data_IF_873788255609
#
_entry.id   IF_873788255609
#
_cell.length_a   1.000
_cell.length_b   1.000
_cell.length_c   1.000
_cell.angle_alpha   90.00
_cell.angle_beta   90.00
_cell.angle_gamma   90.00
#
_symmetry.space_group_name_H-M   'P 1'
#
loop_
_entity.id
_entity.type
_entity.pdbx_description
1 polymer ?
#
# COMPACT_ATOMS: atom_id res chain seq x y z
N UNK A 1 -12.82 34.43 21.29
CA UNK A 1 -13.81 34.24 20.64
C UNK A 1 -13.49 32.39 21.05
N UNK A 2 -14.63 32.09 21.68
CA UNK A 2 -14.41 30.11 22.08
C UNK A 2 -14.85 29.31 21.00
N UNK A 3 -14.09 28.93 20.82
CA UNK A 3 -14.13 27.42 19.70
C UNK A 3 -14.37 26.40 20.57
N UNK A 4 -15.66 25.34 20.29
CA UNK A 4 -15.92 24.06 20.95
C UNK A 4 -14.80 22.84 20.22
N UNK A 5 -14.60 22.46 21.00
CA UNK A 5 -13.63 21.08 20.53
C UNK A 5 -14.37 19.92 20.84
N UNK A 6 -14.37 19.26 19.95
CA UNK A 6 -15.37 17.49 20.17
C UNK A 6 -14.13 16.52 20.07
N UNK A 7 -14.30 16.29 20.54
CA UNK A 7 -13.29 14.28 21.10
C UNK A 7 -14.49 13.55 20.37
N UNK A 8 -14.23 12.98 19.74
CA UNK A 8 -14.82 11.37 18.90
C UNK A 8 -14.59 10.51 19.30
N UNK A 9 -15.69 10.60 20.30
CA UNK A 9 -15.60 8.55 20.94
C UNK A 9 -15.70 7.90 20.02
N UNK A 10 -15.84 6.47 20.02
CA UNK A 10 -16.56 5.17 19.57
C UNK A 10 -18.10 5.26 19.71
N UNK A 11 -18.44 5.93 20.87
CA UNK A 11 -19.97 5.89 21.80
C UNK A 11 -20.08 7.19 22.04
N UNK A 12 -19.66 7.33 22.30
CA UNK A 12 -19.79 9.15 23.37
C UNK A 12 -18.84 10.09 22.64
N UNK A 13 -19.13 11.27 22.17
CA UNK A 13 -18.80 12.80 22.14
C UNK A 13 -18.96 13.89 22.58
N UNK A 14 -17.31 13.89 23.46
CA UNK A 14 -17.91 15.53 24.29
C UNK A 14 -16.86 15.82 23.66
N UNK A 15 -17.77 17.66 23.96
CA UNK A 15 -17.44 18.74 23.57
C UNK A 15 -17.24 19.83 24.78
N UNK A 16 -15.90 20.43 24.03
CA UNK A 16 -15.48 21.55 25.64
C UNK A 16 -15.25 22.54 24.96
N UNK A 17 -15.62 23.48 25.59
CA UNK A 17 -15.39 24.57 25.00
C UNK A 17 -14.15 25.10 25.22
N UNK A 18 -12.96 25.50 24.12
CA UNK A 18 -11.69 26.08 24.63
C UNK A 18 -11.39 27.62 24.10
N UNK A 19 -10.97 28.36 24.71
CA UNK A 19 -10.35 29.70 24.25
C UNK A 19 -9.60 29.54 23.35
N UNK A 20 -9.65 30.45 22.04
CA UNK A 20 -8.97 30.06 20.91
C UNK A 20 -7.18 30.74 20.97
N UNK A 21 -7.58 31.15 22.09
CA UNK A 21 -5.86 31.93 22.98
C UNK A 21 -4.81 30.76 23.74
N UNK A 22 -5.47 29.29 24.21
CA UNK A 22 -4.92 28.12 24.53
C UNK A 22 -4.75 27.11 23.68
N UNK A 23 -5.19 27.51 22.02
CA UNK A 23 -4.99 26.08 21.33
C UNK A 23 -4.44 26.52 20.15
N UNK A 24 -3.29 25.53 19.81
CA UNK A 24 -2.17 25.58 18.61
C UNK A 24 -2.84 25.58 17.02
N UNK A 25 -3.33 25.93 16.17
CA UNK A 25 -3.92 25.55 14.95
C UNK A 25 -2.64 25.23 13.78
N UNK A 26 -2.50 23.99 14.20
CA UNK A 26 -1.58 23.39 12.94
C UNK A 26 -2.56 23.29 11.56
N UNK A 27 -2.57 23.90 10.31
CA UNK A 27 -3.20 23.13 9.38
C UNK A 27 -2.46 23.05 7.82
N UNK A 28 -2.83 22.23 7.21
CA UNK A 28 -1.64 21.54 6.16
C UNK A 28 -2.75 21.24 4.91
N UNK A 29 -2.25 21.47 3.99
CA UNK A 29 -3.27 20.95 2.82
C UNK A 29 -4.32 21.81 2.77
N UNK A 30 -4.14 23.25 2.78
CA UNK A 30 -5.61 23.93 2.64
C UNK A 30 -5.57 24.44 1.21
N UNK A 31 -7.28 24.28 1.22
CA UNK A 31 -7.78 24.66 -0.24
C UNK A 31 -7.55 26.24 -0.57
N UNK A 32 -7.52 26.66 -1.50
CA UNK A 32 -7.80 28.23 -2.04
C UNK A 32 -8.76 29.01 -1.49
N UNK A 33 -10.34 28.01 -1.62
CA UNK A 33 -11.37 28.36 -1.16
C UNK A 33 -11.67 28.46 0.29
N UNK A 34 -10.92 27.67 0.90
CA UNK A 34 -10.99 27.28 2.18
C UNK A 34 -9.48 27.36 3.30
N UNK A 35 -8.96 28.71 3.15
CA UNK A 35 -7.73 28.38 3.99
C UNK A 35 -7.59 28.05 5.53
N UNK A 36 -8.36 28.47 5.79
CA UNK A 36 -9.29 28.00 7.64
C UNK A 36 -9.15 26.64 7.72
N UNK A 37 -9.35 25.64 6.60
CA UNK A 37 -9.48 24.52 7.17
C UNK A 37 -8.43 23.67 6.09
N UNK A 38 -7.86 22.41 7.17
CA UNK A 38 -6.66 21.96 7.33
C UNK A 38 -7.43 20.42 6.43
N UNK A 39 -6.73 19.92 5.33
CA UNK A 39 -7.27 18.81 5.00
C UNK A 39 -6.44 17.39 4.74
N UNK A 40 -6.49 16.37 5.40
CA UNK A 40 -5.73 15.44 5.88
C UNK A 40 -5.32 14.64 4.61
N UNK A 41 -3.83 14.22 4.79
CA UNK A 41 -3.37 13.90 3.85
C UNK A 41 -4.02 12.69 2.59
N UNK A 42 -4.38 11.77 3.58
CA UNK A 42 -5.28 10.71 3.10
C UNK A 42 -6.39 11.08 2.05
N UNK A 43 -7.13 12.30 2.32
CA UNK A 43 -8.23 12.59 1.50
C UNK A 43 -7.81 13.00 0.06
N UNK A 44 -6.52 13.19 -0.13
CA UNK A 44 -5.88 12.80 -1.45
C UNK A 44 -5.98 11.34 -2.39
N UNK A 45 -5.66 10.17 -1.27
CA UNK A 45 -5.34 8.97 -1.57
C UNK A 45 -6.77 8.33 -1.24
N UNK A 46 -7.70 8.81 -1.07
CA UNK A 46 -9.41 8.14 -1.12
C UNK A 46 -9.53 6.94 -2.03
N UNK A 47 -9.66 7.47 -3.52
CA UNK A 47 -9.47 6.26 -4.64
C UNK A 47 -8.45 5.71 -4.45
N UNK A 48 -7.44 4.73 -4.31
CA UNK A 48 -6.40 4.53 -4.27
C UNK A 48 -6.41 3.78 -3.22
N UNK A 49 -6.44 4.15 -2.08
CA UNK A 49 -7.18 3.62 -0.76
C UNK A 49 -7.72 2.55 -0.75
N UNK A 50 -9.28 2.85 -1.78
CA UNK A 50 -10.27 1.96 -1.78
C UNK A 50 -9.69 0.83 -2.77
N UNK A 51 -8.95 1.16 -4.01
CA UNK A 51 -8.50 0.47 -5.03
C UNK A 51 -7.72 -0.40 -4.30
N UNK A 52 -6.37 0.21 -3.20
CA UNK A 52 -5.75 -1.01 -2.51
C UNK A 52 -6.76 -2.35 -1.80
N UNK A 53 -7.74 -1.70 -1.26
CA UNK A 53 -8.62 -2.23 -0.56
C UNK A 53 -9.23 -3.57 -1.75
N UNK A 54 -9.81 -2.95 -2.14
CA UNK A 54 -10.60 -3.86 -3.20
C UNK A 54 -10.10 -5.04 -4.01
N UNK A 55 -8.47 -4.70 -4.49
CA UNK A 55 -7.75 -5.76 -4.72
C UNK A 55 -7.41 -6.35 -3.57
N UNK A 56 -6.92 -6.35 -2.77
CA UNK A 56 -6.68 -7.13 -1.90
C UNK A 56 -7.91 -8.11 -1.82
N UNK A 57 -8.88 -7.48 -1.38
CA UNK A 57 -10.48 -8.32 -0.99
C UNK A 57 -10.29 -9.28 -2.07
N UNK A 58 -10.34 -8.85 -3.65
CA UNK A 58 -10.45 -10.04 -4.54
C UNK A 58 -9.75 -10.53 -4.67
N UNK A 59 -8.39 -10.62 -4.21
CA UNK A 59 -7.31 -11.34 -4.04
C UNK A 59 -7.32 -12.52 -2.89
N UNK A 60 -8.02 -11.68 -1.48
CA UNK A 60 -8.64 -13.20 -0.98
C UNK A 60 -9.45 -13.59 -0.84
N UNK A 61 -10.78 -13.12 -2.16
CA UNK A 61 -11.50 -14.17 -2.53
C UNK A 61 -10.77 -15.72 -3.31
N UNK A 62 -10.59 -15.20 -4.42
CA UNK A 62 -10.09 -15.66 -5.80
C UNK A 62 -9.07 -16.61 -4.67
N UNK A 63 -8.00 -16.31 -3.87
CA UNK A 63 -6.92 -17.38 -3.09
C UNK A 63 -8.19 -18.42 -1.91
N UNK A 64 -9.34 -17.81 -1.84
CA UNK A 64 -10.10 -18.94 -0.63
C UNK A 64 -11.28 -19.69 -1.58
N UNK A 65 -11.08 -19.60 -3.33
CA UNK A 65 -12.03 -20.13 -3.89
C UNK A 65 -11.85 -21.39 -3.89
N UNK A 66 -12.96 -22.56 -4.35
CA UNK A 66 -12.35 -23.97 -4.53
C UNK A 66 -11.57 -24.68 -5.55
N UNK A 67 -10.30 -24.96 -5.01
CA UNK A 67 -9.74 -25.49 -5.82
C UNK A 67 -9.97 -26.78 -6.32
N UNK A 68 -10.65 -26.87 -7.38
CA UNK A 68 -11.32 -27.92 -7.90
C UNK A 68 -10.76 -27.94 -9.31
N UNK A 69 -10.63 -29.10 -9.58
CA UNK A 69 -10.30 -29.52 -11.40
C UNK A 69 -11.57 -30.31 -11.84
N UNK A 70 -11.95 -29.49 -12.92
CA UNK A 70 -13.51 -30.26 -13.59
C UNK A 70 -13.18 -31.24 -15.01
N UNK A 71 -13.10 -31.87 -14.17
CA UNK A 71 -12.96 -33.72 -15.69
C UNK A 71 -14.83 -33.82 -15.87
N UNK A 72 -14.44 -33.70 -17.29
CA UNK A 72 -15.25 -34.12 -18.38
C UNK A 72 -16.14 -35.83 -18.09
N UNK A 73 -16.84 -36.63 -17.45
CA UNK A 73 -17.15 -38.06 -17.70
C UNK A 73 -17.52 -38.35 -18.93
N UNK A 74 -17.10 -39.30 -19.49
CA UNK A 74 -17.02 -39.70 -20.75
C UNK A 74 -18.93 -39.91 -21.15
N UNK A 75 -19.52 -39.87 -21.76
CA UNK A 75 -20.96 -40.29 -21.83
C UNK A 75 -20.80 -41.79 -21.95
N UNK A 76 -20.05 -42.64 -22.41
CA UNK A 76 -20.90 -43.56 -23.29
C UNK A 76 -20.33 -44.62 -22.19
N UNK A 77 -21.47 -45.31 -21.41
CA UNK A 77 -21.81 -46.87 -21.21
C UNK A 77 -22.67 -47.17 -22.18
N UNK A 78 -22.07 -47.02 -23.67
CA UNK A 78 -22.37 -47.33 -25.24
C UNK A 78 -21.48 -47.47 -25.85
N UNK A 79 -20.38 -47.71 -25.93
CA UNK A 79 -18.80 -47.77 -26.88
C UNK A 79 -19.18 -49.36 -27.22
N UNK A 80 -19.03 -50.09 -28.09
CA UNK A 80 -18.44 -50.85 -28.95
C UNK A 80 -17.60 -51.87 -27.60
N UNK A 81 -18.18 -52.92 -26.83
CA UNK A 81 -17.46 -53.60 -25.75
C UNK A 81 -15.65 -54.39 -26.13
N UNK A 82 -15.24 -53.91 -27.71
CA UNK A 82 -13.97 -54.42 -27.85
C UNK A 82 -13.05 -53.17 -28.33
N UNK A 83 -13.85 -51.79 -27.91
CA UNK A 83 -12.66 -50.52 -27.44
C UNK A 83 -12.96 -49.66 -26.57
N UNK A 84 -13.72 -50.13 -25.25
CA UNK A 84 -14.19 -49.86 -23.82
C UNK A 84 -13.00 -49.63 -23.38
N UNK A 85 -11.88 -49.56 -23.34
CA UNK A 85 -10.78 -50.45 -22.55
C UNK A 85 -9.82 -49.27 -21.71
N UNK A 86 -9.81 -47.98 -22.82
CA UNK A 86 -8.82 -46.71 -22.55
C UNK A 86 -9.37 -45.60 -21.79
N UNK A 87 -10.39 -45.18 -22.15
CA UNK A 87 -11.16 -44.29 -21.70
C UNK A 87 -11.64 -43.72 -20.48
N UNK A 88 -11.72 -44.97 -19.75
CA UNK A 88 -11.39 -44.85 -18.29
C UNK A 88 -9.78 -44.79 -17.67
N UNK A 89 -9.21 -45.63 -18.59
CA UNK A 89 -7.75 -45.35 -17.49
C UNK A 89 -7.25 -43.62 -18.43
N UNK A 90 -7.55 -42.87 -19.24
CA UNK A 90 -7.39 -41.69 -19.23
C UNK A 90 -7.64 -40.84 -18.07
N UNK A 91 -8.97 -41.10 -17.67
CA UNK A 91 -9.72 -40.32 -16.72
C UNK A 91 -9.25 -40.80 -15.48
N UNK A 92 -8.90 -42.02 -15.01
CA UNK A 92 -8.21 -42.06 -13.95
C UNK A 92 -6.38 -41.41 -13.66
N UNK A 93 -5.88 -41.40 -15.14
CA UNK A 93 -4.67 -40.84 -14.97
C UNK A 93 -4.92 -39.32 -14.48
N UNK A 94 -5.97 -38.57 -15.21
CA UNK A 94 -6.02 -37.58 -15.41
C UNK A 94 -6.79 -36.82 -13.92
N UNK A 95 -7.50 -37.81 -13.10
CA UNK A 95 -7.69 -37.92 -11.84
C UNK A 95 -6.39 -37.87 -10.80
N UNK A 96 -5.65 -38.87 -11.07
CA UNK A 96 -4.73 -39.23 -10.64
C UNK A 96 -3.27 -38.21 -10.44
N UNK A 97 -3.44 -37.50 -11.76
CA UNK A 97 -2.66 -35.94 -11.89
C UNK A 97 -3.19 -34.63 -11.06
N UNK A 98 -4.28 -35.02 -10.63
CA UNK A 98 -5.16 -33.59 -9.96
C UNK A 98 -5.03 -33.58 -8.40
N UNK A 99 -4.23 -32.06 -8.70
CA UNK A 99 -3.55 -31.94 -7.17
C UNK A 99 -5.28 -31.23 -6.36
N UNK A 100 -5.68 -31.65 -5.80
CA UNK A 100 -6.95 -31.07 -4.83
C UNK A 100 -8.18 -31.84 -5.04
N UNK A 101 -9.31 -31.17 -4.58
CA UNK A 101 -11.05 -31.78 -4.90
C UNK A 101 -11.00 -31.92 -6.60
N UNK A 102 -11.73 -33.05 -6.87
CA UNK A 102 -11.39 -33.14 -8.58
C UNK A 102 -13.26 -33.08 -8.79
N UNK A 103 -13.83 -32.58 -9.31
CA UNK A 103 -15.21 -32.26 -9.93
C UNK A 103 -15.87 -33.24 -11.19
N UNK A 104 -16.11 -34.04 -11.15
CA UNK A 104 -16.97 -34.70 -12.63
C UNK A 104 -17.98 -34.12 -12.74
N UNK A 105 -17.67 -33.64 -14.13
CA UNK A 105 -19.18 -32.99 -14.46
C UNK A 105 -19.72 -33.60 -15.41
N UNK A 106 -20.85 -34.16 -15.83
CA UNK A 106 -21.49 -35.32 -16.74
C UNK A 106 -21.56 -34.39 -17.76
N UNK A 107 -21.15 -34.57 -19.31
CA UNK A 107 -21.06 -34.38 -20.26
C UNK A 107 -22.90 -33.54 -20.80
N UNK A 108 -23.37 -32.94 -21.31
CA UNK A 108 -24.74 -32.76 -21.19
C UNK A 108 -24.79 -33.03 -22.97
N UNK A 109 -23.99 -34.05 -23.00
CA UNK A 109 -24.27 -34.71 -24.92
C UNK A 109 -25.68 -35.12 -24.93
N UNK A 110 -26.91 -35.28 -23.88
CA UNK A 110 -28.41 -36.30 -23.97
C UNK A 110 -29.04 -35.02 -24.93
N UNK A 111 -28.81 -33.99 -24.73
CA UNK A 111 -29.30 -32.92 -25.29
C UNK A 111 -29.26 -31.82 -26.51
N UNK A 112 -28.35 -32.44 -27.80
CA UNK A 112 -27.61 -31.99 -28.64
C UNK A 112 -28.55 -32.69 -29.86
N UNK A 113 -29.66 -32.42 -30.83
CA UNK A 113 -30.51 -33.15 -31.49
C UNK A 113 -29.17 -34.46 -32.35
N UNK A 114 -30.42 -35.63 -32.93
CA UNK A 114 -29.59 -36.50 -33.61
C UNK A 114 -28.52 -36.47 -34.82
N UNK A 115 -27.21 -36.85 -34.21
CA UNK A 115 -26.40 -36.39 -35.02
C UNK A 115 -25.13 -36.16 -34.33
N UNK A 116 -24.14 -37.39 -34.58
CA UNK A 116 -22.22 -36.95 -34.48
C UNK A 116 -21.66 -35.90 -34.35
N UNK A 117 -22.69 -34.68 -35.94
CA UNK A 117 -22.20 -33.65 -36.75
C UNK A 117 -22.69 -32.07 -35.57
N UNK A 118 -23.82 -32.30 -34.92
CA UNK A 118 -24.04 -30.98 -34.30
C UNK A 118 -23.28 -30.91 -32.51
N UNK A 119 -22.50 -32.11 -32.30
CA UNK A 119 -22.21 -31.97 -30.91
C UNK A 119 -20.43 -31.08 -31.17
N UNK A 120 -20.49 -30.07 -30.23
CA UNK A 120 -19.64 -29.63 -30.41
C UNK A 120 -18.33 -30.26 -30.05
N UNK A 121 -17.54 -30.84 -31.23
CA UNK A 121 -15.96 -31.69 -31.17
C UNK A 121 -14.89 -30.78 -30.67
N UNK A 122 -15.40 -29.77 -29.80
CA UNK A 122 -13.65 -29.16 -29.25
C UNK A 122 -13.62 -30.25 -28.06
N UNK A 123 -12.32 -30.80 -27.96
CA UNK A 123 -12.03 -32.11 -27.17
C UNK A 123 -11.75 -30.86 -25.79
N UNK A 124 -12.04 -31.25 -24.98
CA UNK A 124 -12.78 -30.85 -23.99
C UNK A 124 -11.79 -31.39 -22.90
N UNK A 125 -10.76 -29.83 -22.96
CA UNK A 125 -9.68 -29.55 -21.91
C UNK A 125 -9.71 -29.20 -20.63
N UNK A 126 -8.96 -29.76 -19.64
CA UNK A 126 -9.89 -29.73 -17.94
C UNK A 126 -9.53 -28.55 -17.77
N UNK A 127 -10.63 -28.02 -17.32
CA UNK A 127 -10.73 -26.04 -17.03
C UNK A 127 -9.98 -26.39 -15.03
N UNK A 128 -9.20 -25.81 -15.00
CA UNK A 128 -8.84 -25.51 -13.64
C UNK A 128 -9.71 -24.57 -12.86
N UNK A 129 -10.11 -24.85 -12.19
CA UNK A 129 -11.57 -24.19 -11.04
C UNK A 129 -10.26 -23.79 -9.78
N UNK A 130 -10.06 -22.72 -10.09
CA UNK A 130 -8.68 -22.65 -8.51
C UNK A 130 -8.71 -20.99 -8.64
N UNK A 131 -7.66 -20.85 -7.45
CA UNK A 131 -6.98 -19.42 -7.20
C UNK A 131 -6.27 -19.42 -8.84
N UNK A 132 -6.47 -18.27 -9.62
CA UNK A 132 -5.68 -18.13 -10.59
C UNK A 132 -5.94 -16.99 -10.59
N UNK A 133 -5.49 -15.73 -9.62
CA UNK A 133 -5.99 -13.95 -9.65
C UNK A 133 -4.59 -13.97 -10.94
N UNK A 134 -5.32 -13.04 -11.70
CA UNK A 134 -4.48 -12.14 -12.97
C UNK A 134 -3.56 -11.88 -12.25
N UNK A 135 -2.04 -11.92 -13.01
CA UNK A 135 -1.07 -10.91 -12.62
C UNK A 135 -1.31 -9.84 -12.46
N UNK A 136 -1.68 -9.18 -12.90
CA UNK A 136 -1.79 -7.69 -12.90
C UNK A 136 -2.23 -7.19 -11.55
N UNK A 137 -3.25 -8.04 -10.81
CA UNK A 137 -3.93 -7.79 -9.65
C UNK A 137 -2.88 -7.78 -8.43
N UNK A 138 -2.10 -8.38 -8.48
CA UNK A 138 -0.92 -7.70 -7.18
C UNK A 138 0.13 -6.73 -7.33
N UNK A 139 -0.10 -6.55 -8.85
CA UNK A 139 0.71 -5.32 -9.39
C UNK A 139 -0.06 -3.95 -8.81
N UNK A 140 -1.10 -4.17 -9.18
CA UNK A 140 -2.51 -2.86 -9.03
C UNK A 140 -2.15 -2.34 -7.26
N UNK A 141 -2.23 -3.98 -6.70
CA UNK A 141 -2.20 -3.16 -5.10
C UNK A 141 -1.28 -3.01 -4.78
N UNK A 142 0.35 -3.42 -5.19
CA UNK A 142 1.24 -2.50 -4.78
C UNK A 142 1.72 -1.10 -5.02
N UNK A 143 0.61 -0.91 -6.34
CA UNK A 143 0.53 0.32 -6.65
C UNK A 143 0.01 1.83 -6.32
N UNK A 144 -1.26 0.94 -5.78
CA UNK A 144 -2.04 1.51 -4.99
C UNK A 144 -1.40 1.75 -3.76
N UNK A 145 -0.88 0.86 -3.02
CA UNK A 145 -0.02 1.06 -1.72
C UNK A 145 0.85 1.86 -1.70
N UNK A 146 1.75 2.23 -2.68
CA UNK A 146 2.76 3.00 -3.15
C UNK A 146 1.95 4.79 -3.70
N UNK A 147 0.85 4.69 -3.56
CA UNK A 147 0.53 6.03 -4.06
C UNK A 147 -0.39 6.47 -2.82
N UNK A 148 -1.10 5.51 -1.74
CA UNK A 148 -1.49 6.06 -1.05
C UNK A 148 -0.27 6.66 -0.01
N UNK A 149 1.14 6.01 0.32
CA UNK A 149 2.13 6.61 0.66
C UNK A 149 2.36 7.72 0.54
N UNK A 150 2.70 7.68 -0.62
CA UNK A 150 3.25 8.83 -1.44
C UNK A 150 2.26 10.26 -1.25
N UNK A 151 0.80 10.29 -0.97
CA UNK A 151 0.01 11.28 -0.61
C UNK A 151 0.40 11.58 0.59
N UNK A 152 0.44 10.93 1.88
CA UNK A 152 1.32 11.42 3.28
C UNK A 152 2.70 11.74 3.07
N UNK A 153 3.07 11.69 2.28
CA UNK A 153 4.48 12.14 1.65
C UNK A 153 5.81 11.24 2.08
N UNK A 154 5.48 9.99 2.21
CA UNK A 154 6.33 8.60 2.79
C UNK A 154 6.37 8.37 1.45
N UNK A 155 7.94 7.87 1.66
CA UNK A 155 7.97 7.19 0.61
C UNK A 155 8.00 5.72 0.94
N UNK A 156 7.84 5.09 -0.50
CA UNK A 156 7.22 3.76 -0.31
C UNK A 156 8.79 3.16 -0.48
N UNK A 157 9.67 3.14 -0.66
CA UNK A 157 11.25 2.42 -0.34
C UNK A 157 11.54 2.79 0.77
N UNK A 158 10.86 3.11 2.11
CA UNK A 158 11.07 2.77 3.62
C UNK A 158 10.58 1.44 3.52
N UNK A 159 9.79 1.02 2.78
CA UNK A 159 9.06 -0.24 3.15
C UNK A 159 9.41 -1.75 2.34
N UNK A 160 9.91 -0.84 1.41
CA UNK A 160 10.21 -2.26 0.21
C UNK A 160 11.39 -2.18 0.12
N UNK A 161 12.84 -1.70 0.50
CA UNK A 161 14.30 -1.77 0.24
C UNK A 161 14.54 -2.86 1.61
N UNK A 162 15.09 -2.99 1.04
CA UNK A 162 16.33 -3.92 2.60
C UNK A 162 17.61 -3.38 2.39
N UNK A 163 18.15 -2.56 1.70
CA UNK A 163 19.55 -1.55 2.10
C UNK A 163 19.34 -0.32 2.71
N UNK A 164 19.98 -0.59 3.75
CA UNK A 164 20.26 0.23 4.78
C UNK A 164 20.98 2.20 4.49
N UNK A 165 21.53 2.02 3.39
CA UNK A 165 21.73 3.20 2.53
C UNK A 165 20.56 4.14 1.93
N UNK A 166 19.98 2.67 1.42
CA UNK A 166 18.42 3.71 0.37
C UNK A 166 17.55 3.78 1.32
N UNK A 167 17.30 3.44 2.62
CA UNK A 167 16.24 3.41 3.81
C UNK A 167 16.92 5.00 4.44
N UNK A 168 17.89 5.08 4.80
CA UNK A 168 18.63 6.61 5.26
C UNK A 168 18.42 7.65 4.25
N UNK A 169 18.51 7.40 3.12
CA UNK A 169 18.10 8.57 2.14
C UNK A 169 16.74 8.85 1.92
N UNK A 170 16.43 7.60 2.00
CA UNK A 170 14.73 8.11 1.75
C UNK A 170 13.95 8.42 2.69
N UNK A 171 14.61 7.67 4.10
CA UNK A 171 14.45 8.97 5.62
C UNK A 171 14.57 10.57 5.08
N UNK A 172 15.96 10.52 5.19
CA UNK A 172 16.43 12.13 4.30
C UNK A 172 15.48 12.64 3.96
N UNK A 173 14.86 12.21 2.41
CA UNK A 173 13.84 12.90 1.71
C UNK A 173 12.58 12.83 2.39
N UNK A 174 12.29 12.01 3.30
CA UNK A 174 10.46 12.06 3.41
C UNK A 174 11.04 13.46 5.02
N UNK A 175 12.03 13.32 5.28
CA UNK A 175 12.23 14.50 6.65
C UNK A 175 11.82 15.85 6.17
N UNK A 176 13.20 15.91 5.01
CA UNK A 176 12.93 16.86 4.57
C UNK A 176 11.82 17.80 3.34
N UNK A 177 10.88 16.55 2.63
CA UNK A 177 9.80 16.92 2.03
C UNK A 177 8.72 16.68 2.82
N UNK A 178 8.46 16.36 3.98
CA UNK A 178 7.23 16.56 4.26
C UNK A 178 7.40 16.62 6.46
N UNK A 179 8.30 16.36 6.94
CA UNK A 179 8.70 17.10 8.07
C UNK A 179 8.89 17.90 8.55
N UNK A 180 10.01 18.50 7.64
CA UNK A 180 10.61 20.15 8.14
C UNK A 180 9.33 21.09 7.91
N UNK A 181 8.88 21.17 6.57
CA UNK A 181 7.53 22.01 6.31
C UNK A 181 6.20 21.93 7.25
N UNK A 182 6.14 20.69 7.99
CA UNK A 182 5.15 20.69 9.23
C UNK A 182 5.72 21.33 10.40
N UNK A 183 7.04 21.26 10.73
CA UNK A 183 7.95 21.65 11.90
C UNK A 183 7.48 23.22 11.21
N UNK A 184 7.96 23.77 10.48
CA UNK A 184 8.03 25.02 10.13
C UNK A 184 6.82 25.70 10.81
N UNK A 185 5.58 25.22 9.94
CA UNK A 185 4.47 25.64 10.20
C UNK A 185 4.08 25.52 11.44
N UNK A 186 4.45 24.38 12.55
CA UNK A 186 4.28 24.22 13.66
C UNK A 186 5.12 24.97 14.64
N UNK A 187 6.05 25.80 14.24
CA UNK A 187 6.98 26.56 14.65
C UNK A 187 6.36 28.28 14.49
N UNK A 188 5.94 28.33 13.27
CA UNK A 188 5.36 30.10 12.98
C UNK A 188 4.04 30.20 14.06
N UNK A 189 3.27 29.24 14.42
CA UNK A 189 2.18 28.85 14.90
C UNK A 189 2.32 29.51 16.45
N UNK A 190 3.17 28.45 16.90
CA UNK A 190 3.52 28.57 18.75
C UNK A 190 4.26 29.59 18.82
N UNK A 191 5.20 30.37 17.69
CA UNK A 191 5.80 31.61 17.63
C UNK A 191 4.83 32.76 18.05
N UNK A 192 3.51 32.92 17.45
CA UNK A 192 2.65 33.16 17.41
C UNK A 192 1.41 33.30 18.94
N UNK A 193 1.55 32.31 19.37
CA UNK A 193 0.93 31.64 20.53
C UNK A 193 1.50 32.30 21.97
N UNK A 194 3.09 32.09 22.14
CA UNK A 194 3.77 32.08 22.97
C UNK A 194 4.00 33.90 23.49
N UNK A 195 3.56 34.73 22.47
CA UNK A 195 3.79 35.84 22.72
C UNK A 195 5.43 36.35 23.24
N UNK A 196 6.24 35.28 23.00
CA UNK A 196 7.28 35.74 23.55
C UNK A 196 8.73 36.26 22.62
N UNK A 197 9.40 36.46 23.42
CA UNK A 197 10.77 36.41 22.38
C UNK A 197 11.68 35.21 21.87
N UNK A 198 11.00 34.05 22.39
CA UNK A 198 11.68 32.80 22.43
C UNK A 198 11.48 32.46 20.64
N UNK A 199 12.81 32.03 20.32
CA UNK A 199 12.52 31.20 18.76
C UNK A 199 12.66 29.63 19.29
N UNK A 200 11.14 29.11 19.15
CA UNK A 200 11.56 27.48 19.19
C UNK A 200 11.85 27.21 17.74
N UNK A 201 13.07 26.40 17.17
CA UNK A 201 13.32 26.05 16.11
C UNK A 201 13.90 24.28 16.07
N UNK A 202 13.12 23.97 15.43
CA UNK A 202 13.04 22.18 14.69
C UNK A 202 14.87 22.41 14.25
N UNK A 203 15.46 21.15 14.68
CA UNK A 203 16.61 20.90 13.72
C UNK A 203 16.10 20.46 12.48
N UNK A 204 16.75 21.11 11.51
CA UNK A 204 16.54 20.87 10.10
C UNK A 204 17.07 19.61 9.49
N UNK A 205 18.09 18.77 10.50
CA UNK A 205 18.76 17.97 9.51
C UNK A 205 19.17 16.69 11.07
N UNK A 206 18.00 16.20 11.93
CA UNK A 206 18.18 15.47 13.22
C UNK A 206 19.51 14.00 12.22
N UNK A 207 19.06 13.53 11.10
CA UNK A 207 19.28 12.26 10.44
C UNK A 207 20.99 12.59 9.93
N UNK A 208 21.46 13.76 9.54
CA UNK A 208 22.37 13.96 9.13
C UNK A 208 23.86 14.31 10.04
N UNK A 209 24.00 13.54 10.89
CA UNK A 209 24.96 13.28 11.51
C UNK A 209 26.33 13.22 10.85
N UNK A 210 25.95 12.09 10.19
CA UNK A 210 27.44 11.71 9.39
C UNK A 210 27.61 12.61 8.67
N UNK A 211 26.73 13.12 7.99
CA UNK A 211 26.82 13.66 6.43
C UNK A 211 28.14 14.90 7.14
N UNK A 212 27.05 15.63 8.16
CA UNK A 212 27.73 17.16 8.76
C UNK A 212 29.14 16.75 9.38
N UNK A 213 29.46 15.47 10.02
CA UNK A 213 31.25 14.62 10.49
C UNK A 213 31.60 15.05 9.55
N UNK A 214 31.49 14.14 7.89
CA UNK A 214 31.95 14.23 7.03
C UNK A 214 32.72 15.47 6.73
N UNK A 215 31.63 16.61 6.76
CA UNK A 215 31.66 17.49 5.88
C UNK A 215 33.05 19.02 6.74
N UNK A 216 32.40 18.51 8.27
CA UNK A 216 33.64 19.09 9.24
C UNK A 216 34.76 18.34 9.15
N UNK A 217 34.86 17.17 9.27
CA UNK A 217 36.43 16.76 8.69
C UNK A 217 36.92 17.51 7.29
N UNK A 218 36.23 17.58 6.30
CA UNK A 218 36.47 17.75 5.09
C UNK A 218 37.17 19.84 5.57
N UNK A 219 36.18 20.21 6.26
CA UNK A 219 36.86 21.80 6.53
C UNK A 219 38.17 21.45 7.02
N UNK A 220 38.18 20.91 8.16
CA UNK A 220 39.38 20.77 9.25
C UNK A 220 40.58 20.40 8.24
N UNK A 221 40.65 18.98 7.18
CA UNK A 221 41.89 19.05 6.24
C UNK A 221 41.91 20.22 5.29
N UNK A 222 40.70 20.85 5.25
CA UNK A 222 41.05 22.12 4.26
C UNK A 222 41.63 23.31 5.17
N UNK A 223 42.08 23.57 6.25
CA UNK A 223 42.82 24.15 6.66
C UNK A 223 42.04 25.32 7.72
N UNK A 224 40.39 25.11 7.97
CA UNK A 224 39.61 25.85 8.73
C UNK A 224 39.61 25.64 10.00
N UNK A 225 39.69 26.55 10.80
CA UNK A 225 39.64 26.17 12.50
C UNK A 225 38.56 25.31 12.60
N UNK A 226 38.89 24.55 13.95
CA UNK A 226 37.64 22.99 14.63
C UNK A 226 36.68 24.18 14.73
N UNK A 227 36.82 25.56 15.53
CA UNK A 227 35.42 26.00 15.99
C UNK A 227 34.85 26.91 14.79
N UNK A 228 35.49 27.11 13.70
CA UNK A 228 34.57 27.87 12.52
C UNK A 228 34.07 26.35 11.98
N UNK A 229 34.63 25.70 11.87
CA UNK A 229 33.76 23.93 11.05
C UNK A 229 33.16 23.69 11.66
N UNK A 230 33.45 23.48 13.30
CA UNK A 230 32.06 22.75 14.24
C UNK A 230 31.13 23.58 14.22
N UNK A 231 31.11 25.21 13.94
CA UNK A 231 30.22 26.26 14.00
C UNK A 231 29.47 26.09 12.51
N UNK A 232 29.86 26.13 10.82
CA UNK A 232 29.39 25.80 9.92
C UNK A 232 28.78 24.61 9.42
N UNK A 233 29.56 23.22 10.40
CA UNK A 233 29.02 22.00 9.96
C UNK A 233 27.49 22.12 10.65
N UNK A 234 27.31 22.99 11.85
CA UNK A 234 25.81 22.97 12.70
C UNK A 234 25.95 21.85 13.66
N UNK A 235 27.73 21.38 13.91
CA UNK A 235 27.72 20.26 15.40
C UNK A 235 28.26 20.91 16.51
N UNK A 236 28.26 22.06 16.34
CA UNK A 236 28.12 23.37 17.57
C UNK A 236 26.14 23.65 17.68
N UNK A 237 25.83 23.10 18.43
CA UNK A 237 24.38 23.62 18.73
C UNK A 237 24.83 25.16 19.27
N UNK A 238 24.38 26.02 18.19
CA UNK A 238 24.20 27.55 19.01
C UNK A 238 23.18 28.13 19.81
N UNK A 239 23.08 28.04 20.69
CA UNK A 239 22.32 28.15 22.00
C UNK A 239 21.46 29.67 21.41
#
# INVERSE_FOLDING_TARGET
MDRAATAYGPSTSTTWHVSAAGVVFVRWGGTPGQPYVGTGPLSWAHTTARLSSEAERSLADETAGPLAQLFAVPHDGGGDPDQDGDTFAALRADIGRARGKALLVKTTAAGWGEGRASAPQRDWTASHLGSAPPATMPEIARDAFARTLAATGTPASMFSDADGTAEREALRRWHMGTVAPLARILESELRAMLETDVALRFDPYPLDVAGRAAGFAKMVQGGVSIEQALTASGLLAVG
#
